data_IF_212405900056
#
_entry.id   IF_212405900056
#
_cell.length_a   1.000
_cell.length_b   1.000
_cell.length_c   1.000
_cell.angle_alpha   90.00
_cell.angle_beta   90.00
_cell.angle_gamma   90.00
#
_symmetry.space_group_name_H-M   'P 1'
#
loop_
_entity.id
_entity.type
_entity.pdbx_description
1 polymer ?
#
# COMPACT_ATOMS: atom_id res chain seq x y z
N UNK A 1 -4.14 17.46 11.71
CA UNK A 1 -3.80 15.92 11.57
C UNK A 1 -4.78 15.53 10.20
N UNK A 2 -3.70 15.45 8.86
CA UNK A 2 -4.07 14.76 7.92
C UNK A 2 -4.49 12.87 8.57
N UNK A 3 -5.91 13.24 8.77
CA UNK A 3 -6.01 11.33 8.63
C UNK A 3 -5.75 11.05 7.39
N UNK A 4 -4.90 10.83 7.02
CA UNK A 4 -4.54 10.10 5.58
C UNK A 4 -5.79 9.59 5.42
N UNK A 5 -6.27 9.40 4.10
CA UNK A 5 -7.43 8.38 3.96
C UNK A 5 -7.20 7.63 3.15
N UNK A 6 -7.43 6.21 4.30
CA UNK A 6 -7.08 4.59 4.10
C UNK A 6 -7.91 4.60 2.87
N UNK A 7 -7.39 3.99 1.66
CA UNK A 7 -7.82 3.58 0.65
C UNK A 7 -8.98 2.80 1.12
N UNK A 8 -10.19 3.15 0.67
CA UNK A 8 -11.54 2.38 1.37
C UNK A 8 -11.38 0.65 0.22
N UNK A 9 -10.63 0.98 -0.56
CA UNK A 9 -10.31 -0.37 -1.85
C UNK A 9 -9.51 -1.37 -1.08
N UNK A 10 -8.58 -0.58 -0.39
CA UNK A 10 -7.47 -1.58 0.74
C UNK A 10 -7.46 -1.48 2.19
N UNK A 11 -8.98 -1.30 2.54
CA UNK A 11 -9.17 -1.01 4.23
C UNK A 11 -8.94 -2.33 4.46
N UNK A 12 -10.22 -3.52 3.99
CA UNK A 12 -9.73 -4.77 4.26
C UNK A 12 -8.23 -5.45 4.70
N UNK A 13 -7.49 -5.15 3.09
CA UNK A 13 -6.68 -5.52 2.96
C UNK A 13 -5.40 -5.57 4.09
N UNK A 14 -5.30 -4.20 4.36
CA UNK A 14 -4.76 -3.60 5.56
C UNK A 14 -4.95 -4.14 6.56
N UNK A 15 -6.15 -4.09 6.99
CA UNK A 15 -6.96 -4.57 8.26
C UNK A 15 -6.21 -5.95 8.42
N UNK A 16 -6.49 -6.87 7.16
CA UNK A 16 -5.97 -8.27 7.67
C UNK A 16 -4.56 -8.01 7.95
N UNK A 17 -3.68 -7.37 7.07
CA UNK A 17 -2.48 -7.49 7.34
C UNK A 17 -1.66 -6.73 8.74
N UNK A 18 -2.32 -6.35 9.52
CA UNK A 18 -2.21 -5.62 10.79
C UNK A 18 -2.19 -6.11 11.36
N UNK A 19 -3.20 -6.85 11.55
CA UNK A 19 -3.67 -8.55 12.55
C UNK A 19 -3.06 -9.33 12.53
N UNK A 20 -2.07 -9.97 11.33
CA UNK A 20 -1.56 -10.68 10.94
C UNK A 20 0.20 -10.19 11.61
N UNK A 21 0.56 -8.95 11.65
CA UNK A 21 1.59 -9.01 12.23
C UNK A 21 1.59 -8.51 13.73
N UNK A 22 0.51 -8.26 14.39
CA UNK A 22 0.07 -8.68 15.52
C UNK A 22 0.13 -9.91 16.00
N UNK A 23 -0.56 -10.64 15.50
CA UNK A 23 -0.46 -12.33 15.65
C UNK A 23 0.91 -12.70 15.69
N UNK A 24 1.82 -11.86 14.78
CA UNK A 24 3.69 -12.01 14.91
C UNK A 24 4.07 -11.69 16.38
N UNK A 25 3.83 -10.81 16.73
CA UNK A 25 4.44 -9.93 17.80
C UNK A 25 3.98 -10.66 19.00
N UNK A 26 3.00 -11.14 18.89
CA UNK A 26 2.57 -11.96 20.40
C UNK A 26 3.03 -13.54 20.16
N UNK A 27 3.14 -14.33 19.22
CA UNK A 27 3.77 -15.22 19.02
C UNK A 27 5.20 -15.25 19.07
N UNK A 28 6.21 -13.99 18.73
CA UNK A 28 7.10 -13.55 19.27
C UNK A 28 7.20 -13.84 20.91
N UNK A 29 6.52 -12.58 21.63
CA UNK A 29 6.73 -12.60 23.06
C UNK A 29 6.51 -13.83 23.94
N UNK A 30 5.61 -15.32 23.11
CA UNK A 30 5.22 -16.37 24.02
C UNK A 30 6.22 -17.26 23.16
N UNK A 31 6.86 -16.95 22.72
CA UNK A 31 8.63 -17.28 22.01
C UNK A 31 7.43 -19.05 21.64
N UNK A 32 6.76 -18.50 20.92
CA UNK A 32 6.45 -19.63 20.07
C UNK A 32 6.74 -20.07 18.57
N UNK A 33 8.03 -21.02 18.54
CA UNK A 33 9.12 -20.99 17.29
C UNK A 33 8.15 -21.57 16.07
N UNK A 34 6.93 -22.59 16.27
CA UNK A 34 6.16 -22.86 15.54
C UNK A 34 5.07 -21.73 14.61
N UNK A 35 4.69 -21.58 15.47
CA UNK A 35 3.71 -20.43 14.88
C UNK A 35 4.75 -19.27 14.36
N UNK A 36 5.43 -18.73 15.11
CA UNK A 36 6.47 -17.06 14.42
C UNK A 36 6.78 -18.01 13.10
N UNK A 37 7.61 -19.20 12.99
CA UNK A 37 7.72 -19.68 11.14
C UNK A 37 6.38 -19.56 10.36
N UNK A 38 5.01 -19.62 10.71
CA UNK A 38 3.98 -20.13 9.98
C UNK A 38 3.41 -18.73 9.44
N UNK A 39 3.53 -17.61 10.55
CA UNK A 39 3.64 -16.11 10.62
C UNK A 39 4.53 -15.33 9.90
N UNK A 40 5.91 -15.80 9.94
CA UNK A 40 6.65 -14.88 8.64
C UNK A 40 6.83 -15.35 7.39
N UNK A 41 6.22 -16.74 7.36
CA UNK A 41 5.81 -17.00 5.88
C UNK A 41 4.66 -16.36 5.16
N UNK A 42 3.58 -15.73 6.04
CA UNK A 42 2.41 -15.57 5.37
C UNK A 42 2.90 -13.87 5.44
N UNK A 43 3.49 -13.27 6.07
CA UNK A 43 3.74 -11.87 6.47
C UNK A 43 4.83 -11.57 5.28
N UNK A 44 5.52 -12.45 4.16
CA UNK A 44 6.73 -12.59 3.44
C UNK A 44 5.59 -12.54 2.32
N UNK A 45 4.89 -13.78 2.14
CA UNK A 45 3.73 -13.88 1.31
C UNK A 45 2.88 -12.36 0.67
N UNK A 46 2.56 -11.99 1.91
CA UNK A 46 2.03 -10.58 1.91
C UNK A 46 2.54 -9.16 1.29
N UNK A 47 3.97 -9.32 1.62
CA UNK A 47 4.86 -7.96 1.51
C UNK A 47 5.11 -8.82 -0.31
N UNK A 48 5.38 -9.53 -0.60
CA UNK A 48 5.46 -9.52 -2.22
C UNK A 48 4.22 -9.24 -2.90
N UNK A 49 3.09 -9.53 -2.02
CA UNK A 49 1.69 -8.79 -3.19
C UNK A 49 1.73 -7.55 -2.89
N UNK A 50 2.46 -6.69 -1.86
CA UNK A 50 2.27 -5.56 -1.44
C UNK A 50 3.18 -4.51 -2.32
N UNK A 51 4.61 -5.33 -2.37
CA UNK A 51 5.38 -4.97 -3.65
C UNK A 51 4.82 -5.10 -5.20
N UNK A 52 4.19 -6.40 -5.44
CA UNK A 52 3.99 -6.00 -6.86
C UNK A 52 2.48 -5.18 -6.71
N UNK A 53 1.42 -4.88 -5.47
CA UNK A 53 0.64 -3.84 -6.08
C UNK A 53 1.28 -2.74 -6.17
N UNK A 54 2.19 -2.23 -5.59
CA UNK A 54 2.99 -0.81 -5.43
C UNK A 54 3.73 -0.86 -7.17
N UNK A 55 4.08 -1.66 -7.55
CA UNK A 55 4.37 -1.59 -8.78
C UNK A 55 3.09 -1.36 -10.32
N UNK A 56 1.87 -1.42 -9.56
CA UNK A 56 0.40 -1.77 -10.25
C UNK A 56 0.29 -0.29 -9.83
N UNK A 57 0.55 0.10 -8.53
CA UNK A 57 0.01 1.41 -9.04
C UNK A 57 1.38 2.32 -9.69
N UNK A 58 2.14 2.52 -9.59
CA UNK A 58 3.20 3.22 -10.24
C UNK A 58 2.90 3.18 -12.08
N UNK A 59 2.79 2.43 -12.51
CA UNK A 59 2.49 2.13 -13.93
C UNK A 59 0.81 2.95 -13.92
N UNK A 60 0.11 2.65 -12.83
CA UNK A 60 -1.18 3.72 -13.09
C UNK A 60 -0.83 5.03 -12.88
N UNK A 61 0.28 5.47 -12.04
CA UNK A 61 0.56 6.86 -12.26
C UNK A 61 1.46 7.69 -13.17
N UNK A 62 2.11 6.69 -13.67
CA UNK A 62 2.65 6.88 -14.75
C UNK A 62 1.99 6.79 -16.16
N UNK A 63 0.87 6.34 -16.52
CA UNK A 63 -0.35 6.29 -17.30
C UNK A 63 -1.55 7.82 -17.23
N UNK A 64 -1.92 8.11 -15.75
CA UNK A 64 -2.03 9.24 -15.35
C UNK A 64 -1.73 10.91 -15.46
N UNK A 65 0.12 10.51 -15.52
CA UNK A 65 0.68 11.38 -16.29
C UNK A 65 0.93 11.60 -17.78
N UNK A 66 1.25 10.60 -18.34
CA UNK A 66 1.16 10.47 -19.89
C UNK A 66 -0.14 11.12 -19.97
N UNK A 67 -1.94 10.51 -19.55
CA UNK A 67 -2.44 11.33 -19.87
C UNK A 67 -2.98 13.14 -19.41
N UNK A 68 -1.90 13.33 -18.99
CA UNK A 68 -2.45 14.80 -18.56
C UNK A 68 -1.18 15.24 -19.06
N UNK A 69 -0.12 14.80 -20.26
CA UNK A 69 1.05 15.44 -20.98
C UNK A 69 0.38 15.63 -22.36
N UNK A 70 -0.57 14.81 -23.02
CA UNK A 70 -1.31 14.00 -23.87
C UNK A 70 -2.55 15.56 -23.54
N UNK A 71 -2.79 16.23 -22.65
CA UNK A 71 -3.93 17.22 -22.47
C UNK A 71 -3.55 18.42 -24.04
N UNK A 72 -4.72 18.52 -24.79
CA UNK A 72 -4.75 20.15 -25.42
C UNK A 72 -5.50 21.11 -24.47
N UNK A 73 -4.43 22.28 -24.95
CA UNK A 73 -5.19 23.62 -24.68
C UNK A 73 -6.77 23.71 -24.53
N UNK A 74 -7.59 22.80 -24.92
CA UNK A 74 -8.65 22.97 -25.68
C UNK A 74 -9.51 22.23 -24.35
N UNK A 75 -8.99 21.50 -23.09
CA UNK A 75 -9.36 20.46 -22.65
C UNK A 75 -9.90 20.97 -21.41
N UNK A 76 -11.27 20.51 -20.74
CA UNK A 76 -12.19 20.84 -20.02
C UNK A 76 -11.41 21.38 -18.60
N UNK A 77 -11.37 22.12 -17.52
CA UNK A 77 -10.91 22.11 -16.21
C UNK A 77 -11.21 21.48 -15.50
N UNK A 78 -12.75 20.02 -15.75
CA UNK A 78 -12.81 19.28 -15.57
C UNK A 78 -12.28 18.31 -15.73
N UNK A 79 -11.93 17.45 -16.65
CA UNK A 79 -11.19 16.55 -17.23
C UNK A 79 -9.54 16.81 -17.05
N UNK A 80 -8.96 17.74 -16.51
CA UNK A 80 -7.77 18.31 -15.64
C UNK A 80 -8.08 17.80 -14.03
N UNK A 81 -8.90 18.28 -13.93
CA UNK A 81 -9.20 17.97 -12.36
C UNK A 81 -9.63 16.49 -12.12
N UNK A 82 -10.00 15.65 -13.00
CA UNK A 82 -10.40 14.36 -12.80
C UNK A 82 -8.85 13.94 -12.97
N UNK A 83 -7.92 13.89 -13.76
CA UNK A 83 -6.86 13.24 -13.70
C UNK A 83 -6.00 13.54 -12.55
N UNK A 84 -5.75 14.69 -12.07
CA UNK A 84 -5.14 15.14 -10.49
C UNK A 84 -5.82 14.62 -9.69
N UNK A 85 -7.01 14.33 -9.44
CA UNK A 85 -7.92 13.36 -8.52
C UNK A 85 -7.32 12.42 -8.16
N UNK A 86 -7.67 11.36 -9.94
CA UNK A 86 -6.75 10.03 -9.74
C UNK A 86 -5.65 9.96 -9.35
N UNK A 87 -4.49 10.83 -9.94
CA UNK A 87 -3.35 10.85 -9.27
C UNK A 87 -2.71 10.66 -7.83
N UNK A 88 -3.76 12.06 -7.14
CA UNK A 88 -3.89 12.28 -5.85
C UNK A 88 -4.11 11.00 -4.93
N UNK A 89 -5.17 10.30 -5.53
CA UNK A 89 -5.58 8.60 -4.83
C UNK A 89 -4.34 7.66 -5.19
N UNK A 90 -3.68 7.71 -6.05
CA UNK A 90 -2.80 6.76 -6.37
C UNK A 90 -1.67 6.80 -5.38
N UNK A 91 -0.90 8.26 -5.02
CA UNK A 91 -0.20 8.70 -4.48
C UNK A 91 -0.03 8.35 -3.27
N UNK A 92 -1.79 8.56 -2.39
CA UNK A 92 -1.78 8.49 -1.30
C UNK A 92 -2.12 6.66 -0.82
N UNK A 93 -2.38 6.15 -2.11
CA UNK A 93 -1.97 4.50 -2.09
C UNK A 93 -0.55 3.84 -1.36
N UNK A 94 -0.15 4.57 -2.76
CA UNK A 94 1.38 4.00 -2.93
C UNK A 94 1.95 4.93 -1.22
N UNK A 95 1.76 5.48 -0.38
CA UNK A 95 2.14 6.14 0.74
C UNK A 95 2.04 5.32 1.73
N UNK A 96 0.82 4.33 1.49
CA UNK A 96 0.41 3.59 2.32
C UNK A 96 1.09 2.31 2.72
N UNK A 97 1.22 1.78 0.99
CA UNK A 97 1.64 0.77 0.99
C UNK A 97 3.13 0.86 1.64
N UNK A 98 3.74 1.72 1.37
CA UNK A 98 5.19 1.59 1.42
C UNK A 98 5.45 2.11 2.90
N UNK A 99 4.58 2.42 3.54
CA UNK A 99 4.25 2.57 5.23
C UNK A 99 4.28 1.11 6.08
N UNK A 100 3.47 0.41 5.21
CA UNK A 100 3.25 -1.06 5.35
C UNK A 100 4.26 -1.76 5.23
N UNK A 101 5.19 -1.46 4.67
CA UNK A 101 6.16 -2.35 3.74
C UNK A 101 7.39 -2.18 4.97
N UNK A 102 7.84 -0.65 5.74
CA UNK A 102 8.46 0.20 6.45
C UNK A 102 7.90 -0.90 7.76
N UNK A 103 6.82 -0.92 7.97
CA UNK A 103 6.01 -1.67 9.14
C UNK A 103 6.44 -3.13 9.27
N UNK A 104 6.51 -3.87 8.14
CA UNK A 104 7.05 -5.75 7.97
C UNK A 104 8.60 -4.94 8.37
N UNK A 105 9.50 -4.65 7.48
CA UNK A 105 10.71 -4.73 7.31
C UNK A 105 11.38 -4.80 9.19
N UNK A 106 10.65 -3.87 9.69
CA UNK A 106 10.92 -3.31 10.90
C UNK A 106 10.48 -4.48 12.02
N UNK A 107 9.81 -5.10 11.93
CA UNK A 107 9.30 -6.60 12.51
C UNK A 107 10.52 -7.72 11.92
N UNK A 108 11.21 -7.85 10.99
CA UNK A 108 12.18 -8.79 10.70
C UNK A 108 13.62 -8.36 11.04
N UNK A 109 13.84 -6.77 11.08
CA UNK A 109 15.09 -6.55 11.82
C UNK A 109 15.18 -6.97 13.12
N UNK A 110 13.97 -7.34 14.04
CA UNK A 110 14.37 -7.25 15.25
C UNK A 110 14.41 -8.40 15.77
#
# INVERSE_FOLDING_TARGET
EQKAKTPPDLLAEIFELNEQIEELRDAKNSKNNSQITILQTQVLETEKMLKERAKELNSQLNKSFSQWDNLLDSVSIEEKQKILSQANDILSQMKYINNLLDDIAEEFDQ
#
